data_IF_811400596181
#
_entry.id   IF_811400596181
#
_cell.length_a   1.000
_cell.length_b   1.000
_cell.length_c   1.000
_cell.angle_alpha   90.00
_cell.angle_beta   90.00
_cell.angle_gamma   90.00
#
_symmetry.space_group_name_H-M   'P 1'
#
loop_
_entity.id
_entity.type
_entity.pdbx_description
1 polymer ?
#
# COMPACT_ATOMS: atom_id res chain seq x y z
N UNK A 1 -53.20 6.97 13.69
CA UNK A 1 -51.87 6.36 14.10
C UNK A 1 -51.49 5.45 12.88
N UNK A 2 -51.10 5.93 12.12
CA UNK A 2 -50.78 5.44 10.77
C UNK A 2 -48.97 5.46 10.76
N UNK A 3 -48.46 4.23 11.04
CA UNK A 3 -46.79 3.64 11.24
C UNK A 3 -46.89 3.62 9.84
N UNK A 4 -45.69 4.88 9.23
CA UNK A 4 -44.87 4.96 7.93
C UNK A 4 -44.09 4.17 7.99
N UNK A 5 -43.86 2.76 7.56
CA UNK A 5 -42.71 2.31 6.98
C UNK A 5 -41.45 3.02 6.08
N UNK A 6 -40.42 3.68 7.09
CA UNK A 6 -39.35 4.24 6.18
C UNK A 6 -38.60 3.60 5.85
N UNK A 7 -38.68 2.37 4.34
CA UNK A 7 -37.72 1.36 3.22
C UNK A 7 -36.53 2.81 2.86
N UNK A 8 -35.41 3.10 3.60
CA UNK A 8 -34.15 3.36 3.35
C UNK A 8 -34.08 2.61 2.09
N UNK A 9 -34.48 3.27 0.76
CA UNK A 9 -33.49 2.83 -0.11
C UNK A 9 -32.52 3.16 -0.50
N UNK A 10 -31.17 2.31 0.07
CA UNK A 10 -30.08 2.67 -0.31
C UNK A 10 -29.85 3.05 -2.20
N UNK A 11 -29.73 4.02 -2.47
CA UNK A 11 -29.49 4.54 -3.90
C UNK A 11 -28.08 3.54 -3.80
N UNK A 12 -28.50 2.88 -5.34
CA UNK A 12 -26.57 2.53 -6.17
C UNK A 12 -26.24 3.87 -5.82
N UNK A 13 -24.83 3.75 -5.59
CA UNK A 13 -24.04 4.54 -6.05
C UNK A 13 -23.80 5.86 -7.11
N UNK A 14 -24.37 6.62 -7.19
CA UNK A 14 -24.24 8.05 -7.67
C UNK A 14 -23.40 8.65 -7.54
N UNK A 15 -22.29 8.82 -6.06
CA UNK A 15 -21.49 9.35 -5.42
C UNK A 15 -20.19 9.40 -6.50
N UNK A 16 -20.61 10.94 -7.01
CA UNK A 16 -19.14 11.25 -8.03
C UNK A 16 -17.71 11.62 -7.56
N UNK A 17 -17.81 11.14 -5.90
CA UNK A 17 -16.30 11.38 -5.88
C UNK A 17 -16.12 9.90 -5.20
N UNK A 18 -16.92 8.57 -4.77
CA UNK A 18 -16.15 7.49 -4.92
C UNK A 18 -16.05 7.20 -6.37
N UNK A 19 -16.70 7.43 -7.50
CA UNK A 19 -16.24 7.16 -9.10
C UNK A 19 -15.02 7.58 -9.00
N UNK A 20 -14.87 8.86 -9.11
CA UNK A 20 -13.54 9.80 -8.91
C UNK A 20 -12.35 8.86 -7.96
N UNK A 21 -12.64 8.31 -6.60
CA UNK A 21 -11.38 8.28 -5.54
C UNK A 21 -11.35 7.12 -6.69
N UNK A 22 -12.12 6.03 -7.32
CA UNK A 22 -11.72 4.76 -7.78
C UNK A 22 -10.92 4.94 -9.47
N UNK A 23 -11.18 6.04 -10.20
CA UNK A 23 -10.40 5.97 -11.44
C UNK A 23 -9.22 7.10 -11.08
N UNK A 24 -8.83 7.85 -9.93
CA UNK A 24 -7.87 8.36 -9.32
C UNK A 24 -6.57 6.76 -8.79
N UNK A 25 -7.37 6.14 -8.33
CA UNK A 25 -6.84 4.86 -7.50
C UNK A 25 -6.41 4.15 -8.87
N UNK A 26 -7.17 3.68 -9.58
CA UNK A 26 -6.45 3.27 -11.05
C UNK A 26 -5.52 3.50 -11.64
N UNK A 27 -4.97 5.39 -12.04
CA UNK A 27 -4.30 6.29 -12.45
C UNK A 27 -3.17 5.95 -11.82
N UNK A 28 -3.26 5.95 -10.26
CA UNK A 28 -1.82 5.53 -9.18
C UNK A 28 -0.97 4.16 -9.37
N UNK A 29 -2.38 3.45 -9.98
CA UNK A 29 -1.22 1.83 -9.98
C UNK A 29 -0.79 2.06 -11.16
N UNK A 30 -1.22 2.61 -12.58
CA UNK A 30 -0.86 2.55 -13.51
C UNK A 30 0.48 3.08 -13.59
N UNK A 31 0.74 4.29 -12.56
CA UNK A 31 1.76 4.81 -12.70
C UNK A 31 3.16 4.85 -11.85
N UNK A 32 2.87 2.86 -11.40
CA UNK A 32 3.91 2.56 -10.24
C UNK A 32 4.87 2.10 -11.24
N UNK A 33 5.80 2.28 -10.49
CA UNK A 33 7.07 1.40 -11.65
C UNK A 33 7.94 0.90 -10.36
N UNK A 34 8.91 -0.22 -10.51
CA UNK A 34 9.99 -0.79 -9.52
C UNK A 34 9.13 -1.64 -8.62
N UNK A 35 9.94 -2.58 -7.63
CA UNK A 35 8.88 -3.31 -6.91
C UNK A 35 8.60 -2.43 -5.83
N UNK A 36 7.35 -3.62 -5.60
CA UNK A 36 6.46 -3.43 -4.15
C UNK A 36 6.84 -4.07 -3.49
N UNK A 37 6.99 -3.44 -2.00
CA UNK A 37 6.83 -3.90 -1.11
C UNK A 37 5.78 -3.57 0.40
N UNK A 38 5.90 -4.23 0.98
CA UNK A 38 4.73 -4.49 2.29
C UNK A 38 5.55 -4.03 3.78
N UNK A 39 4.54 -3.00 4.36
CA UNK A 39 4.46 -2.64 5.68
C UNK A 39 3.88 -3.90 6.42
N UNK A 40 4.04 -3.41 8.26
CA UNK A 40 3.42 -3.85 8.88
C UNK A 40 1.92 -3.13 9.38
N UNK A 41 1.08 -2.76 8.75
CA UNK A 41 0.06 -1.88 9.53
C UNK A 41 -1.93 -2.60 9.40
N UNK A 42 -1.42 -3.55 10.48
CA UNK A 42 -3.33 -3.96 10.84
C UNK A 42 -4.09 -3.01 10.42
N UNK A 43 -5.52 -3.22 10.48
CA UNK A 43 -6.68 -2.68 10.82
C UNK A 43 -6.85 -1.00 10.15
N UNK A 44 -6.33 -1.13 8.65
CA UNK A 44 -6.19 -0.01 7.30
C UNK A 44 -7.85 0.47 7.41
N UNK A 45 -8.62 -0.51 7.28
CA UNK A 45 -9.68 -0.66 6.71
C UNK A 45 -10.91 0.06 8.00
N UNK A 46 -10.49 -0.43 9.15
CA UNK A 46 -11.36 0.24 10.04
C UNK A 46 -11.26 1.50 10.29
N UNK A 47 -9.83 2.18 10.23
CA UNK A 47 -9.42 3.79 10.59
C UNK A 47 -10.08 4.16 9.19
N UNK A 48 -9.95 3.50 7.93
CA UNK A 48 -10.61 4.36 6.60
C UNK A 48 -12.51 4.91 7.46
N UNK A 49 -12.72 3.53 7.85
CA UNK A 49 -13.84 3.64 8.13
C UNK A 49 -14.30 5.24 9.65
N UNK A 50 -13.40 5.11 10.35
CA UNK A 50 -13.11 5.74 11.36
C UNK A 50 -13.53 7.61 11.09
N UNK A 51 -12.59 7.39 9.84
CA UNK A 51 -12.24 9.26 9.45
C UNK A 51 -13.33 9.12 8.26
N UNK A 52 -14.35 9.08 7.97
CA UNK A 52 -15.41 9.35 7.29
C UNK A 52 -16.36 9.62 8.36
N UNK A 53 -17.57 11.22 7.59
CA UNK A 53 -18.82 11.10 8.21
C UNK A 53 -19.26 10.16 8.95
N UNK A 54 -19.82 10.59 10.26
CA UNK A 54 -20.73 9.17 10.88
C UNK A 54 -21.69 8.77 9.93
N UNK A 55 -22.19 9.39 8.75
CA UNK A 55 -23.56 9.11 8.12
C UNK A 55 -23.71 8.30 6.81
N UNK A 56 -21.90 8.26 6.44
CA UNK A 56 -21.24 8.13 5.61
C UNK A 56 -20.55 6.16 5.84
N UNK A 57 -20.65 6.23 7.03
CA UNK A 57 -19.41 4.91 7.79
C UNK A 57 -20.30 3.59 6.98
N UNK A 58 -21.92 3.93 7.39
CA UNK A 58 -22.58 2.36 7.21
C UNK A 58 -23.07 2.41 5.46
N UNK A 59 -22.82 3.13 4.60
CA UNK A 59 -22.74 2.96 2.97
C UNK A 59 -21.25 2.51 2.56
N UNK A 60 -20.40 2.83 3.44
CA UNK A 60 -18.82 2.44 2.99
C UNK A 60 -18.41 1.22 3.67
N UNK A 61 -19.12 0.94 4.38
CA UNK A 61 -19.00 -0.73 5.05
C UNK A 61 -18.88 -1.80 4.03
N UNK A 62 -18.22 -2.25 3.30
CA UNK A 62 -17.80 -3.45 1.96
C UNK A 62 -16.81 -4.44 2.60
N UNK A 63 -17.42 -5.57 2.42
CA UNK A 63 -16.59 -6.91 2.63
C UNK A 63 -15.52 -6.72 1.15
N UNK A 64 -15.86 -6.52 0.08
CA UNK A 64 -14.97 -6.72 -0.91
C UNK A 64 -13.78 -5.15 -0.95
N UNK A 65 -14.39 -4.38 -0.51
CA UNK A 65 -13.19 -3.10 -0.06
C UNK A 65 -11.99 -3.24 1.25
N UNK A 66 -12.87 -4.12 2.22
CA UNK A 66 -12.39 -4.36 3.40
C UNK A 66 -11.18 -5.39 2.62
N UNK A 67 -11.26 -6.55 2.09
CA UNK A 67 -10.52 -7.36 1.50
C UNK A 67 -9.26 -7.22 0.39
N UNK A 68 -10.05 -6.23 -0.23
CA UNK A 68 -8.78 -5.37 -1.07
C UNK A 68 -7.88 -4.59 -0.10
N UNK A 69 -8.31 -3.88 0.83
CA UNK A 69 -7.46 -2.85 2.04
C UNK A 69 -6.64 -3.85 2.71
N UNK A 70 -6.94 -5.11 2.83
CA UNK A 70 -6.41 -5.98 3.29
C UNK A 70 -5.18 -6.27 3.00
N UNK A 71 -5.35 -6.65 1.59
CA UNK A 71 -4.23 -7.28 0.75
C UNK A 71 -3.25 -6.58 0.18
N UNK A 72 -3.72 -5.44 0.01
CA UNK A 72 -3.04 -4.12 -0.86
C UNK A 72 -2.66 -3.35 -0.30
N UNK A 73 -3.98 -2.52 0.69
CA UNK A 73 -3.13 -1.41 1.30
C UNK A 73 -2.35 -1.18 2.50
N UNK A 74 -1.39 -2.04 2.10
CA UNK A 74 -0.34 -2.07 3.07
C UNK A 74 1.35 -1.90 2.10
N UNK A 75 0.50 -1.75 1.20
CA UNK A 75 1.87 -1.85 0.21
C UNK A 75 2.99 -0.55 -0.19
N UNK A 76 4.06 -0.18 -0.38
CA UNK A 76 4.56 0.77 -0.49
C UNK A 76 5.90 0.69 -1.57
N UNK A 77 6.39 1.86 -2.33
CA UNK A 77 7.56 1.65 -2.73
C UNK A 77 8.71 2.72 -1.99
N UNK A 78 9.75 2.32 -2.46
CA UNK A 78 10.91 2.77 -1.74
C UNK A 78 11.62 3.90 -2.62
N UNK A 79 11.94 4.92 -2.86
CA UNK A 79 12.73 5.99 -3.66
C UNK A 79 14.00 6.12 -3.64
N UNK A 80 14.94 6.75 -4.82
CA UNK A 80 15.95 6.68 -4.56
C UNK A 80 16.82 7.12 -4.04
N UNK A 81 16.48 7.87 -3.02
CA UNK A 81 16.78 8.19 -1.58
C UNK A 81 16.42 7.82 -0.22
N UNK A 82 16.02 6.30 -0.53
CA UNK A 82 15.48 5.17 0.59
C UNK A 82 14.15 6.02 1.03
N UNK A 83 13.16 6.84 0.84
CA UNK A 83 12.02 7.48 1.44
C UNK A 83 10.77 6.48 0.94
N UNK A 84 10.01 5.76 1.88
CA UNK A 84 9.16 4.88 1.32
C UNK A 84 7.69 6.16 1.51
N UNK A 85 7.22 5.31 0.04
CA UNK A 85 6.08 6.41 -0.31
C UNK A 85 5.10 5.00 -0.66
N UNK A 86 3.66 5.81 -0.05
CA UNK A 86 2.28 4.80 -0.42
C UNK A 86 1.90 4.27 -1.67
N UNK A 87 2.10 3.47 -2.07
CA UNK A 87 1.76 2.80 -3.33
C UNK A 87 0.42 3.13 -3.69
N UNK A 88 -0.90 3.22 -2.87
CA UNK A 88 -2.14 3.40 -2.88
C UNK A 88 -2.57 4.76 -2.80
N UNK A 89 -2.18 5.14 -1.63
CA UNK A 89 -3.12 6.06 -0.92
C UNK A 89 -2.42 7.54 -0.82
N UNK A 90 -3.02 8.92 -1.37
CA UNK A 90 -2.11 9.66 -2.01
C UNK A 90 -3.54 10.76 -1.27
N UNK A 91 -3.18 12.09 -0.73
CA UNK A 91 -4.84 12.57 -0.34
C UNK A 91 -5.31 13.80 -1.98
N UNK A 92 -4.59 13.73 -2.64
CA UNK A 92 -4.58 14.24 -4.12
C UNK A 92 -5.32 13.51 -5.00
N UNK A 93 -5.38 11.87 -4.48
CA UNK A 93 -6.50 10.98 -5.21
C UNK A 93 -7.36 11.10 -4.71
N UNK A 94 -7.72 11.66 -3.62
CA UNK A 94 -9.27 11.38 -2.68
C UNK A 94 -9.63 12.26 -2.86
N UNK A 95 -11.12 12.66 -3.55
CA UNK A 95 -12.06 13.69 -3.07
C UNK A 95 -12.76 13.66 -2.38
N UNK A 96 -13.81 15.12 -1.76
CA UNK A 96 -14.50 15.18 -0.71
C UNK A 96 -14.29 14.22 0.81
N UNK A 97 -15.10 13.46 0.69
CA UNK A 97 -15.17 13.12 2.12
C UNK A 97 -14.10 11.76 2.04
N UNK A 98 -13.52 11.33 1.61
CA UNK A 98 -12.25 10.51 1.53
C UNK A 98 -11.19 11.08 1.52
N UNK A 99 -10.74 11.98 1.27
CA UNK A 99 -9.90 13.42 1.73
C UNK A 99 -9.20 12.60 3.04
N UNK A 100 -9.69 12.72 4.26
CA UNK A 100 -9.00 12.67 5.38
C UNK A 100 -8.73 10.98 5.47
N UNK A 101 -9.53 10.19 5.11
CA UNK A 101 -9.28 8.70 5.58
C UNK A 101 -8.29 8.17 4.82
N UNK A 102 -8.20 8.72 3.52
CA UNK A 102 -6.85 8.54 2.48
C UNK A 102 -5.25 9.04 3.01
N UNK A 103 -5.79 10.08 3.47
CA UNK A 103 -4.25 10.83 4.37
C UNK A 103 -3.87 10.21 5.05
N UNK A 104 -4.96 9.75 6.29
CA UNK A 104 -4.43 9.03 7.20
C UNK A 104 -3.90 7.52 7.20
N UNK A 105 -4.51 6.68 6.16
CA UNK A 105 -3.99 5.44 5.36
C UNK A 105 -2.73 5.77 4.89
N UNK A 106 -2.32 7.08 3.82
CA UNK A 106 -0.69 7.33 3.25
C UNK A 106 0.21 7.36 5.03
N UNK A 107 -0.02 8.22 5.51
CA UNK A 107 0.64 8.56 6.51
C UNK A 107 1.13 7.27 7.74
N UNK A 108 -0.16 6.21 7.68
CA UNK A 108 -0.24 5.07 8.45
C UNK A 108 1.13 4.29 8.06
N UNK A 109 0.90 3.88 6.81
CA UNK A 109 2.02 2.70 5.98
C UNK A 109 3.53 3.74 5.85
N UNK A 110 3.50 5.08 5.42
CA UNK A 110 4.72 5.63 4.86
C UNK A 110 5.54 5.31 6.29
N UNK A 111 4.99 5.36 7.81
CA UNK A 111 5.83 5.62 8.60
C UNK A 111 5.85 4.33 9.28
N UNK A 112 5.59 2.97 8.65
CA UNK A 112 5.64 1.99 9.37
C UNK A 112 6.87 1.25 8.43
N UNK A 113 7.51 0.13 9.28
CA UNK A 113 8.85 -0.39 8.99
C UNK A 113 8.35 -1.58 7.84
N UNK A 114 9.41 -1.30 6.76
CA UNK A 114 8.97 -2.96 5.53
C UNK A 114 9.36 -4.08 6.02
N UNK A 115 8.72 -5.22 5.46
CA UNK A 115 8.51 -6.08 6.08
C UNK A 115 8.78 -7.21 5.13
N UNK A 116 8.69 -6.82 4.13
CA UNK A 116 8.90 -7.79 3.02
C UNK A 116 8.84 -6.83 1.96
N UNK A 117 8.90 -8.20 0.91
CA UNK A 117 8.98 -7.69 -0.81
C UNK A 117 7.59 -8.36 -1.34
N UNK A 118 6.56 -7.03 -2.22
CA UNK A 118 5.07 -7.86 -2.69
C UNK A 118 5.59 -8.57 -4.28
N UNK A 119 4.76 -10.23 -4.04
CA UNK A 119 4.88 -10.46 -5.05
C UNK A 119 3.48 -10.94 -5.72
N UNK A 120 2.63 -10.24 -6.54
CA UNK A 120 1.38 -11.14 -7.40
C UNK A 120 1.20 -11.68 -8.48
N UNK A 121 0.36 -12.89 -9.01
CA UNK A 121 0.48 -13.06 -10.47
C UNK A 121 -0.92 -12.74 -10.73
N UNK A 122 -1.36 -12.30 -9.79
CA UNK A 122 -2.80 -11.94 -10.32
C UNK A 122 -2.78 -10.32 -11.18
N UNK A 123 -3.33 -9.94 -12.54
CA UNK A 123 -3.16 -8.69 -13.34
C UNK A 123 -4.49 -7.67 -12.86
N UNK A 124 -5.32 -8.39 -11.76
CA UNK A 124 -6.55 -7.77 -11.33
C UNK A 124 -6.53 -7.84 -10.10
N UNK A 125 -6.49 -6.84 -9.08
CA UNK A 125 -6.64 -6.54 -7.34
C UNK A 125 -7.94 -6.27 -7.64
N UNK A 126 -8.56 -7.03 -6.26
CA UNK A 126 -9.85 -6.80 -5.77
C UNK A 126 -11.27 -7.39 -6.61
N UNK A 127 -12.16 -7.20 -6.55
CA UNK A 127 -13.42 -7.35 -7.15
C UNK A 127 -13.84 -6.38 -7.35
N UNK A 128 -13.88 -5.92 -8.78
CA UNK A 128 -14.34 -4.31 -9.06
C UNK A 128 -15.99 -4.20 -9.09
N UNK A 129 -16.48 -4.86 -9.21
CA UNK A 129 -18.24 -4.80 -9.55
C UNK A 129 -18.79 -6.17 -8.64
N UNK A 130 -20.11 -6.17 -7.87
CA UNK A 130 -20.88 -7.07 -7.44
C UNK A 130 -22.31 -6.26 -7.52
N UNK A 131 -23.04 -6.97 -8.23
CA UNK A 131 -24.80 -6.49 -8.43
C UNK A 131 -24.10 -4.83 -8.95
N UNK A 132 -24.69 -4.20 -8.49
CA UNK A 132 -25.20 -2.76 -9.08
C UNK A 132 -23.74 -1.84 -7.78
N UNK A 133 -22.91 -2.55 -6.93
CA UNK A 133 -21.98 -1.86 -6.37
C UNK A 133 -20.40 -2.20 -7.07
N UNK A 134 -19.90 -0.19 -7.10
CA UNK A 134 -18.59 -0.47 -7.47
C UNK A 134 -17.43 -0.86 -6.09
N UNK A 135 -16.97 -1.07 -6.30
CA UNK A 135 -15.69 -1.30 -5.19
C UNK A 135 -13.91 -1.11 -5.13
N UNK A 136 -13.05 -0.93 -4.16
CA UNK A 136 -12.05 -1.11 -4.85
C UNK A 136 -11.29 -1.72 -5.32
N UNK A 137 -10.54 -1.41 -6.72
CA UNK A 137 -9.87 -2.57 -7.22
C UNK A 137 -9.08 -1.65 -8.24
N UNK A 138 -7.88 -2.36 -8.57
CA UNK A 138 -7.41 -1.83 -9.68
C UNK A 138 -6.50 -2.93 -10.88
N UNK A 139 -6.48 -2.35 -11.42
CA UNK A 139 -5.55 -3.78 -12.57
C UNK A 139 -3.76 -3.47 -12.99
N UNK A 140 -3.20 -4.49 -12.21
CA UNK A 140 -1.66 -4.14 -12.53
C UNK A 140 -1.70 -3.91 -13.78
N UNK A 141 -0.42 -3.01 -14.22
CA UNK A 141 0.54 -2.96 -15.12
C UNK A 141 1.23 -4.38 -15.35
N UNK A 142 1.41 -4.59 -16.93
CA UNK A 142 1.73 -6.00 -17.03
C UNK A 142 3.40 -5.65 -16.52
N UNK A 143 3.62 -5.20 -16.47
CA UNK A 143 5.66 -4.58 -16.04
C UNK A 143 5.66 -5.01 -14.50
N UNK A 144 4.37 -5.01 -13.52
CA UNK A 144 4.74 -5.17 -11.97
C UNK A 144 4.30 -6.95 -11.95
N UNK A 145 3.59 -7.50 -12.90
CA UNK A 145 3.27 -8.85 -12.70
C UNK A 145 4.46 -9.97 -12.29
N UNK A 146 4.58 -10.29 -11.23
CA UNK A 146 5.32 -11.83 -11.03
C UNK A 146 5.34 -12.51 -12.22
N UNK A 147 6.48 -12.77 -13.07
CA UNK A 147 6.37 -13.65 -14.55
C UNK A 147 7.60 -14.66 -13.85
N UNK A 148 7.88 -15.39 -13.06
CA UNK A 148 9.31 -16.44 -13.06
C UNK A 148 8.35 -17.64 -13.02
N UNK A 149 9.32 -18.35 -14.28
CA UNK A 149 8.94 -19.35 -14.61
C UNK A 149 8.74 -20.89 -13.41
N UNK A 150 9.97 -20.56 -12.54
CA UNK A 150 10.31 -21.84 -11.54
C UNK A 150 9.74 -21.41 -10.51
N UNK A 151 9.20 -20.68 -10.09
CA UNK A 151 8.60 -19.86 -8.62
C UNK A 151 7.53 -19.75 -8.59
N UNK A 152 6.72 -19.51 -7.29
CA UNK A 152 5.48 -19.31 -6.75
C UNK A 152 5.90 -17.64 -6.41
N UNK A 153 4.86 -16.63 -6.26
CA UNK A 153 5.39 -15.73 -5.00
C UNK A 153 5.97 -16.03 -4.12
N UNK A 154 4.98 -16.81 -3.35
CA UNK A 154 5.55 -17.32 -1.96
C UNK A 154 7.04 -17.67 -2.25
N UNK A 155 7.42 -18.71 -2.97
CA UNK A 155 8.57 -19.09 -2.92
C UNK A 155 9.91 -18.05 -3.52
N UNK A 156 9.46 -17.32 -4.34
CA UNK A 156 10.01 -15.85 -4.02
C UNK A 156 10.07 -15.14 -3.49
N UNK A 157 9.01 -14.91 -2.38
CA UNK A 157 9.19 -14.14 -1.11
C UNK A 157 9.78 -14.75 -0.35
N UNK A 158 9.77 -15.76 0.20
CA UNK A 158 10.43 -16.56 1.01
C UNK A 158 11.89 -16.84 0.28
N UNK A 159 12.57 -17.02 -0.82
CA UNK A 159 14.09 -17.01 -1.25
C UNK A 159 14.41 -15.24 -0.37
N UNK A 160 13.84 -14.35 -1.08
CA UNK A 160 13.79 -12.83 -0.12
C UNK A 160 14.09 -12.89 0.99
N UNK A 161 13.37 -13.37 1.85
CA UNK A 161 13.43 -13.04 3.14
C UNK A 161 14.71 -13.92 3.51
N UNK A 162 15.23 -14.53 3.41
CA UNK A 162 16.12 -15.62 3.70
C UNK A 162 17.81 -14.98 3.14
N UNK A 163 17.45 -14.35 1.94
CA UNK A 163 18.23 -13.41 1.88
C UNK A 163 18.64 -12.39 2.85
N UNK A 164 17.65 -11.32 3.14
CA UNK A 164 17.38 -10.26 4.21
C UNK A 164 18.20 -11.02 5.22
N UNK A 165 17.91 -12.20 5.90
CA UNK A 165 18.38 -12.70 7.04
C UNK A 165 19.65 -12.93 6.98
N UNK A 166 20.60 -13.43 5.38
CA UNK A 166 21.75 -13.78 5.59
C UNK A 166 22.94 -12.56 5.52
N UNK A 167 22.31 -11.12 4.98
CA UNK A 167 22.75 -9.84 4.87
C UNK A 167 22.74 -9.63 6.36
N UNK A 168 21.47 -9.41 6.94
CA UNK A 168 21.19 -9.02 8.40
C UNK A 168 22.73 -9.83 9.22
N UNK A 169 22.60 -11.09 9.06
CA UNK A 169 23.89 -11.70 9.91
C UNK A 169 25.23 -11.12 9.71
N UNK A 170 25.25 -11.34 8.19
CA UNK A 170 26.83 -10.82 7.86
C UNK A 170 26.93 -9.28 8.15
N UNK A 171 25.88 -8.62 8.36
CA UNK A 171 26.14 -7.09 8.99
C UNK A 171 26.05 -7.10 10.27
N UNK A 172 25.60 -7.69 10.90
CA UNK A 172 25.72 -8.09 12.66
C UNK A 172 27.06 -8.00 12.90
N UNK A 173 28.07 -9.02 12.23
CA UNK A 173 29.56 -8.78 12.50
C UNK A 173 30.45 -7.41 12.21
N UNK A 174 29.68 -6.38 11.60
CA UNK A 174 30.31 -4.98 11.63
C UNK A 174 29.77 -4.37 12.69
N UNK A 175 30.91 -4.26 13.82
CA UNK A 175 30.33 -2.99 15.52
C UNK A 175 30.50 -1.96 14.75
N UNK A 176 30.11 -1.21 15.93
CA UNK A 176 30.10 0.41 15.43
C UNK A 176 31.38 1.05 15.78
N UNK A 177 32.29 0.56 16.05
CA UNK A 177 33.92 0.64 16.16
C UNK A 177 34.32 0.62 15.12
N UNK A 178 33.75 -0.72 14.13
CA UNK A 178 34.68 -0.87 13.34
C UNK A 178 34.45 -0.13 12.13
N UNK A 179 32.99 0.54 12.15
CA UNK A 179 32.50 1.70 11.23
C UNK A 179 32.75 2.41 10.96
N UNK A 180 32.99 3.10 12.78
CA UNK A 180 33.83 4.54 13.03
C UNK A 180 35.26 4.26 12.54
N UNK A 181 35.81 3.29 12.41
CA UNK A 181 37.46 3.14 12.23
C UNK A 181 37.18 3.35 10.46
N UNK A 182 36.60 2.62 9.88
CA UNK A 182 36.54 2.55 8.25
C UNK A 182 36.03 3.83 7.86
N UNK A 183 35.18 4.50 8.57
CA UNK A 183 35.07 6.34 8.16
C UNK A 183 36.10 7.15 8.41
N UNK A 184 37.22 7.13 9.73
CA UNK A 184 38.36 7.85 9.47
C UNK A 184 38.97 7.39 8.97
N UNK A 185 39.21 6.18 8.38
CA UNK A 185 40.20 6.02 7.44
C UNK A 185 39.86 6.61 6.49
N UNK A 186 38.67 6.57 5.63
CA UNK A 186 38.27 6.71 4.17
C UNK A 186 38.20 8.64 4.38
N UNK A 187 37.77 9.13 5.40
CA UNK A 187 38.06 10.01 5.35
C UNK A 187 39.25 11.15 5.32
N UNK A 188 40.37 10.47 6.05
CA UNK A 188 41.41 10.63 5.95
C UNK A 188 42.66 10.49 5.17
N UNK A 189 41.90 9.94 4.00
CA UNK A 189 42.44 9.42 2.46
C UNK A 189 41.80 10.23 1.53
N UNK A 190 40.72 10.79 1.78
CA UNK A 190 40.68 11.87 0.91
C UNK A 190 41.04 13.34 1.08
N UNK A 191 42.00 13.71 2.83
CA UNK A 191 42.32 14.55 2.87
C UNK A 191 43.65 14.74 2.76
N UNK A 192 44.40 13.87 1.48
CA UNK A 192 45.73 13.88 1.59
C UNK A 192 45.66 14.78 -0.36
N UNK A 193 46.46 16.49 0.20
CA UNK A 193 46.50 16.90 -1.62
C UNK A 193 47.60 16.32 -2.16
N UNK A 194 47.31 16.03 -3.85
CA UNK A 194 48.53 16.05 -4.26
C UNK A 194 49.64 16.90 -4.21
#
# INVERSE_FOLDING_TARGET
MTSASITSQIEPNRDTDYETLLANLQRRVDALQGPLFTVHRPGLYDIFLAHLPDDQVQYNTCSACRQFVRRYGNLVTIAEDGTIQSALWHEDDAPGIYKEPVTTLRLLVENAPVDGVFYDKATAWGQPVTGPWRHLAAQLPAALVFTRATQTPNQAWAEKAEDYRTLCRALADFTPEMLQTAVTLLRARVALPL
#
